data_IF_196118019760
#
_entry.id   IF_196118019760
#
_cell.length_a   1.000
_cell.length_b   1.000
_cell.length_c   1.000
_cell.angle_alpha   90.00
_cell.angle_beta   90.00
_cell.angle_gamma   90.00
#
_symmetry.space_group_name_H-M   'P 1'
#
loop_
_entity.id
_entity.type
_entity.pdbx_description
1 polymer ?
#
# COMPACT_ATOMS: atom_id res chain seq x y z
N UNK A 1 19.91 49.42 -26.93
CA UNK A 1 19.76 48.61 -25.69
C UNK A 1 18.99 49.08 -24.49
N UNK A 2 17.85 48.14 -23.99
CA UNK A 2 16.98 48.84 -23.16
C UNK A 2 15.67 48.38 -24.05
N UNK A 3 14.91 47.79 -24.29
CA UNK A 3 13.81 47.24 -23.27
C UNK A 3 13.36 46.06 -23.43
N UNK A 4 14.22 45.18 -23.07
CA UNK A 4 13.95 43.42 -22.88
C UNK A 4 13.58 42.84 -21.36
N UNK A 5 13.18 43.87 -20.75
CA UNK A 5 12.38 43.59 -19.30
C UNK A 5 11.31 44.40 -18.94
N UNK A 6 10.02 43.51 -19.77
CA UNK A 6 8.76 44.43 -19.26
C UNK A 6 7.67 43.04 -19.44
N UNK A 7 7.90 41.69 -19.88
CA UNK A 7 6.88 41.28 -20.92
C UNK A 7 6.79 39.54 -19.03
N UNK A 8 7.60 39.78 -18.13
CA UNK A 8 7.86 38.48 -17.32
C UNK A 8 6.85 38.54 -15.79
N UNK A 9 6.85 40.07 -15.64
CA UNK A 9 5.80 40.11 -14.26
C UNK A 9 4.65 39.66 -14.24
N UNK A 10 3.92 39.37 -15.66
CA UNK A 10 2.24 39.63 -15.52
C UNK A 10 1.76 38.18 -15.58
N UNK A 11 3.05 36.84 -15.60
CA UNK A 11 2.25 35.84 -16.03
C UNK A 11 2.52 34.77 -14.90
N UNK A 12 2.84 35.60 -13.56
CA UNK A 12 3.08 34.98 -11.86
C UNK A 12 1.79 35.18 -11.29
N UNK A 13 1.01 35.75 -11.68
CA UNK A 13 -0.07 36.30 -10.43
C UNK A 13 -1.55 35.33 -10.94
N UNK A 14 -1.36 34.73 -12.06
CA UNK A 14 -2.75 34.15 -11.86
C UNK A 14 -3.14 32.96 -12.09
N UNK A 15 -2.12 31.72 -11.07
CA UNK A 15 -2.10 30.42 -10.62
C UNK A 15 -2.63 30.15 -9.53
N UNK A 16 -2.90 31.55 -9.10
CA UNK A 16 -3.84 31.07 -7.55
C UNK A 16 -4.91 31.56 -7.63
N UNK A 17 -6.10 30.64 -8.19
CA UNK A 17 -6.95 30.17 -7.60
C UNK A 17 -7.86 29.26 -8.44
N UNK A 18 -7.20 27.98 -8.54
CA UNK A 18 -7.53 26.33 -8.45
C UNK A 18 -8.73 26.36 -7.65
N UNK A 19 -9.99 27.11 -7.91
CA UNK A 19 -11.31 26.89 -7.06
C UNK A 19 -11.27 25.01 -6.54
N UNK A 20 -11.91 24.98 -5.00
CA UNK A 20 -12.16 23.96 -4.84
C UNK A 20 -13.32 22.99 -5.32
N UNK A 21 -13.35 22.07 -6.46
CA UNK A 21 -13.95 21.69 -6.93
C UNK A 21 -14.94 20.38 -6.05
N UNK A 22 -15.62 21.18 -5.37
CA UNK A 22 -17.17 20.21 -4.38
C UNK A 22 -17.57 19.33 -4.74
N UNK A 23 -17.51 18.88 -6.23
CA UNK A 23 -18.74 18.06 -6.54
C UNK A 23 -18.02 17.58 -7.39
N UNK A 24 -16.39 16.64 -6.97
CA UNK A 24 -16.25 15.03 -7.28
C UNK A 24 -17.16 14.28 -6.94
N UNK A 25 -18.63 13.44 -7.80
CA UNK A 25 -19.17 12.13 -7.94
C UNK A 25 -18.44 11.12 -6.92
N UNK A 26 -17.19 10.41 -7.12
CA UNK A 26 -16.32 9.64 -6.94
C UNK A 26 -15.18 9.97 -5.73
N UNK A 27 -16.62 10.36 -4.47
CA UNK A 27 -15.93 10.69 -3.04
C UNK A 27 -15.28 8.95 -2.32
N UNK A 28 -16.20 7.70 -3.23
CA UNK A 28 -15.60 6.54 -3.04
C UNK A 28 -14.24 5.92 -3.13
N UNK A 29 -13.36 6.95 -4.28
CA UNK A 29 -12.02 6.63 -4.26
C UNK A 29 -11.05 6.81 -3.34
N UNK A 30 -11.46 8.24 -2.75
CA UNK A 30 -10.44 8.59 -2.01
C UNK A 30 -10.66 9.15 -0.72
N UNK A 31 -10.06 8.18 0.10
CA UNK A 31 -9.88 8.15 1.65
C UNK A 31 -9.49 9.05 2.00
N UNK A 32 -10.76 9.83 3.06
CA UNK A 32 -10.88 11.36 3.67
C UNK A 32 -9.47 10.98 4.72
N UNK A 33 -8.48 12.23 4.86
CA UNK A 33 -7.89 11.68 5.65
C UNK A 33 -7.97 11.50 7.18
N UNK A 34 -7.64 9.78 7.77
CA UNK A 34 -8.08 9.82 8.88
C UNK A 34 -6.95 9.68 9.72
N UNK A 35 -6.94 10.68 10.64
CA UNK A 35 -6.11 10.79 11.76
C UNK A 35 -5.26 9.72 12.30
N UNK A 36 -3.88 10.39 12.44
CA UNK A 36 -2.82 9.91 12.35
C UNK A 36 -2.87 8.59 13.59
N UNK A 37 -2.33 7.40 12.89
CA UNK A 37 -1.64 6.40 13.49
C UNK A 37 -2.19 5.24 14.48
N UNK A 38 -3.07 4.43 13.94
CA UNK A 38 -2.53 2.99 14.51
C UNK A 38 -2.94 2.28 13.19
N UNK A 39 -1.60 1.28 12.62
CA UNK A 39 -0.81 1.18 11.06
C UNK A 39 -2.61 -0.16 11.42
N UNK A 40 -2.71 -0.44 12.60
CA UNK A 40 -3.33 -2.17 12.39
C UNK A 40 -4.06 -2.09 13.90
N UNK A 41 -5.31 -2.61 13.77
CA UNK A 41 -6.17 -2.87 14.93
C UNK A 41 -5.52 -3.84 15.83
N UNK A 42 -4.71 -4.39 15.90
CA UNK A 42 -4.10 -5.24 17.17
C UNK A 42 -2.55 -4.67 17.30
N UNK A 43 -2.16 -4.92 18.73
CA UNK A 43 -0.86 -4.36 18.82
C UNK A 43 -0.07 -6.13 19.27
N UNK A 44 1.13 -6.24 19.48
CA UNK A 44 2.23 -7.32 19.46
C UNK A 44 2.01 -7.92 20.97
N UNK A 45 1.41 -6.94 22.34
CA UNK A 45 0.72 -7.62 23.45
C UNK A 45 -0.68 -7.64 23.20
N UNK A 46 -1.61 -7.24 22.45
CA UNK A 46 -3.09 -7.56 22.21
C UNK A 46 -2.97 -9.16 21.21
N UNK A 47 -2.25 -9.55 20.78
CA UNK A 47 -1.65 -11.07 20.02
C UNK A 47 -1.47 -12.11 21.57
N UNK A 48 -0.02 -11.30 22.28
CA UNK A 48 -0.01 -12.29 23.01
C UNK A 48 -1.49 -12.47 23.99
N UNK A 49 -1.69 -11.84 24.30
CA UNK A 49 -2.75 -11.98 25.37
C UNK A 49 -3.99 -12.69 24.71
N UNK A 50 -4.43 -12.54 23.41
CA UNK A 50 -5.40 -13.49 22.77
C UNK A 50 -4.31 -15.13 22.74
N UNK A 51 -4.10 -14.99 22.08
CA UNK A 51 -3.16 -16.55 21.99
C UNK A 51 -2.85 -17.44 23.77
N UNK A 52 -2.62 -16.63 24.53
CA UNK A 52 -2.65 -17.43 25.75
C UNK A 52 -3.56 -17.61 26.72
N UNK A 53 -4.86 -16.69 26.79
CA UNK A 53 -6.13 -16.75 27.01
C UNK A 53 -7.22 -17.84 26.20
N UNK A 54 -7.23 -17.57 24.40
CA UNK A 54 -7.78 -18.42 23.85
C UNK A 54 -7.16 -20.09 23.79
N UNK A 55 -6.15 -20.10 24.07
CA UNK A 55 -5.33 -21.60 24.68
C UNK A 55 -5.52 -22.04 25.39
N UNK A 56 -5.31 -21.56 26.29
CA UNK A 56 -5.99 -22.20 27.72
C UNK A 56 -7.69 -22.12 28.21
N UNK A 57 -8.13 -22.05 27.47
CA UNK A 57 -9.82 -21.93 27.37
C UNK A 57 -10.32 -20.89 27.93
N UNK A 58 -9.88 -19.70 28.40
CA UNK A 58 -10.15 -19.12 29.41
C UNK A 58 -11.31 -18.11 29.09
N UNK A 59 -11.00 -17.73 27.40
CA UNK A 59 -11.66 -16.47 26.62
C UNK A 59 -12.24 -17.52 25.11
N UNK A 60 -13.41 -17.39 25.03
CA UNK A 60 -13.69 -17.45 23.67
C UNK A 60 -13.40 -16.95 22.56
N UNK A 61 -13.45 -17.46 20.99
CA UNK A 61 -12.68 -16.73 20.26
C UNK A 61 -13.65 -15.87 19.25
N UNK A 62 -15.02 -15.76 19.26
CA UNK A 62 -16.09 -14.90 19.58
C UNK A 62 -15.60 -13.81 20.55
N UNK A 63 -15.48 -14.05 21.72
CA UNK A 63 -14.90 -12.95 22.86
C UNK A 63 -13.85 -12.31 22.81
N UNK A 64 -12.96 -12.85 22.31
CA UNK A 64 -11.84 -12.18 22.35
C UNK A 64 -11.94 -11.09 20.90
N UNK A 65 -12.50 -11.73 19.61
CA UNK A 65 -12.97 -10.78 18.58
C UNK A 65 -14.00 -9.64 19.17
N UNK A 66 -14.68 -9.35 19.78
CA UNK A 66 -15.32 -8.33 20.37
C UNK A 66 -15.01 -7.08 20.96
N UNK A 67 -13.72 -8.07 21.74
CA UNK A 67 -13.09 -7.17 23.16
C UNK A 67 -11.79 -6.68 21.71
N UNK A 68 -11.88 -6.91 20.79
CA UNK A 68 -10.50 -6.54 19.85
C UNK A 68 -10.73 -5.48 18.53
N UNK A 69 -11.91 -6.05 18.66
CA UNK A 69 -12.71 -5.37 17.11
C UNK A 69 -12.10 -5.98 15.75
N UNK A 70 -12.01 -7.07 16.11
CA UNK A 70 -11.23 -8.26 14.87
C UNK A 70 -12.43 -9.33 14.37
N UNK A 71 -12.00 -9.54 13.42
CA UNK A 71 -13.18 -11.13 12.63
C UNK A 71 -12.41 -12.15 13.71
N UNK A 72 -13.45 -13.15 13.76
CA UNK A 72 -13.31 -14.47 14.69
C UNK A 72 -12.01 -15.05 14.19
N UNK A 73 -12.10 -15.42 12.32
CA UNK A 73 -11.16 -15.66 11.86
C UNK A 73 -9.55 -15.70 11.77
N UNK A 74 -9.30 -13.78 11.66
CA UNK A 74 -8.09 -13.61 12.10
C UNK A 74 -7.93 -14.09 13.67
N UNK A 75 -8.26 -14.28 14.56
CA UNK A 75 -7.69 -14.99 16.07
C UNK A 75 -7.47 -16.50 15.87
N UNK A 76 -8.64 -16.94 14.90
CA UNK A 76 -7.97 -18.66 14.24
C UNK A 76 -6.93 -18.72 14.15
N UNK A 77 -6.27 -17.58 12.91
CA UNK A 77 -5.00 -17.36 12.39
C UNK A 77 -4.30 -17.32 13.65
N UNK A 78 -4.48 -16.75 14.46
CA UNK A 78 -2.90 -16.65 15.33
C UNK A 78 -2.75 -17.42 16.09
N UNK A 79 -3.87 -18.04 17.03
CA UNK A 79 -4.04 -19.34 17.65
C UNK A 79 -2.87 -20.70 16.61
N UNK A 80 -3.75 -21.39 15.72
CA UNK A 80 -3.10 -21.80 14.71
C UNK A 80 -1.73 -21.31 14.46
N UNK A 81 -1.18 -20.81 13.92
CA UNK A 81 0.06 -20.14 13.76
C UNK A 81 0.82 -20.60 15.32
N UNK A 82 0.27 -20.00 16.41
CA UNK A 82 1.11 -20.69 17.93
C UNK A 82 1.08 -21.89 17.67
N UNK A 83 0.38 -22.46 17.91
CA UNK A 83 0.18 -24.03 17.73
C UNK A 83 0.77 -24.62 16.43
N UNK A 84 1.20 -24.31 15.79
CA UNK A 84 2.24 -25.01 14.54
C UNK A 84 3.94 -24.63 14.87
N UNK A 85 4.18 -23.96 15.70
CA UNK A 85 5.25 -22.53 15.93
C UNK A 85 5.71 -22.34 17.30
N UNK A 86 5.06 -22.84 17.62
CA UNK A 86 5.14 -22.74 19.38
C UNK A 86 5.45 -20.97 19.99
N UNK A 87 5.82 -20.27 18.99
CA UNK A 87 5.85 -18.79 19.38
C UNK A 87 4.95 -17.66 18.62
N UNK A 88 4.73 -17.21 19.97
CA UNK A 88 3.80 -15.91 19.52
C UNK A 88 3.96 -15.07 18.56
N UNK A 89 3.07 -15.15 17.31
CA UNK A 89 2.76 -14.13 15.82
C UNK A 89 3.33 -12.98 16.75
N UNK A 90 3.99 -12.28 16.14
CA UNK A 90 4.34 -11.15 15.90
C UNK A 90 3.78 -10.09 14.37
N UNK A 91 3.72 -8.44 14.63
CA UNK A 91 3.75 -8.04 13.86
C UNK A 91 4.63 -7.45 13.35
N UNK A 92 4.88 -8.27 11.95
CA UNK A 92 6.38 -7.46 10.95
C UNK A 92 6.30 -6.11 10.09
N UNK A 93 7.03 -5.48 11.19
CA UNK A 93 6.60 -4.08 10.18
C UNK A 93 7.08 -3.30 9.34
N UNK A 94 8.13 -4.49 8.83
CA UNK A 94 8.70 -4.39 7.26
C UNK A 94 7.17 -4.05 6.24
N UNK A 95 7.49 -2.91 5.59
CA UNK A 95 6.52 -3.20 3.98
C UNK A 95 6.91 -4.33 3.23
N UNK A 96 6.15 -3.93 2.07
CA UNK A 96 5.95 -5.06 0.80
C UNK A 96 7.76 -4.83 0.54
N UNK A 97 8.69 -5.46 -0.01
CA UNK A 97 10.12 -4.94 -0.19
C UNK A 97 9.62 -4.27 -1.88
N UNK A 98 11.04 -2.89 -1.53
CA UNK A 98 10.88 -2.37 -2.81
C UNK A 98 11.34 -3.24 -3.87
N UNK A 99 10.86 -3.23 -5.17
CA UNK A 99 11.42 -3.82 -6.02
C UNK A 99 12.21 -2.84 -7.40
N UNK A 100 13.42 -2.79 -7.28
CA UNK A 100 13.79 -2.04 -8.27
C UNK A 100 14.45 -2.61 -9.72
N UNK A 101 14.50 -1.86 -10.78
CA UNK A 101 15.06 -2.32 -12.02
C UNK A 101 16.20 -2.12 -12.31
N UNK A 102 16.77 -2.70 -12.44
CA UNK A 102 18.38 -2.31 -13.16
C UNK A 102 18.22 -1.27 -14.22
N UNK A 103 19.40 -0.37 -14.40
CA UNK A 103 19.27 0.91 -15.34
C UNK A 103 19.33 -0.23 -17.42
N UNK A 104 19.92 -1.09 -17.09
CA UNK A 104 19.66 -2.11 -18.51
C UNK A 104 18.31 -2.75 -18.43
N UNK A 105 18.06 -3.24 -17.28
CA UNK A 105 16.53 -3.55 -17.36
C UNK A 105 15.34 -2.81 -17.99
N UNK A 106 15.59 -1.52 -17.77
CA UNK A 106 14.98 -0.33 -18.76
C UNK A 106 14.70 -0.09 -19.68
N UNK A 107 16.27 -0.05 -20.10
CA UNK A 107 16.50 0.55 -21.37
C UNK A 107 16.16 -0.50 -22.39
N UNK A 108 16.03 -2.07 -21.91
CA UNK A 108 15.45 -3.25 -22.43
C UNK A 108 13.95 -2.87 -22.32
N UNK A 109 13.24 -2.26 -21.31
CA UNK A 109 12.04 -2.00 -21.47
C UNK A 109 11.58 -1.10 -22.53
N UNK A 110 12.16 -0.07 -22.30
CA UNK A 110 12.18 1.32 -22.93
C UNK A 110 12.07 0.87 -24.99
N UNK A 111 13.56 0.15 -25.00
CA UNK A 111 13.34 -0.32 -26.53
C UNK A 111 12.53 -1.17 -27.10
N UNK A 112 12.24 -2.57 -26.35
CA UNK A 112 10.71 -2.79 -26.70
C UNK A 112 9.31 -2.27 -26.72
N UNK A 113 9.10 -1.71 -25.85
CA UNK A 113 7.87 -0.79 -25.94
C UNK A 113 8.17 0.07 -26.94
N UNK A 114 9.19 0.97 -27.51
CA UNK A 114 9.34 1.56 -28.44
C UNK A 114 9.06 1.20 -29.77
N UNK A 115 9.25 -0.23 -30.09
CA UNK A 115 8.99 -0.82 -31.43
C UNK A 115 7.87 -1.24 -31.47
N UNK A 116 7.25 -2.06 -30.10
CA UNK A 116 6.20 -2.65 -30.30
C UNK A 116 5.00 -2.14 -30.07
N UNK A 117 4.84 -0.93 -29.49
CA UNK A 117 4.00 0.27 -28.65
C UNK A 117 2.29 -0.82 -28.06
N UNK A 118 2.37 -2.03 -27.44
CA UNK A 118 1.48 -2.45 -26.91
C UNK A 118 1.99 -2.19 -25.24
N UNK A 119 0.56 -2.52 -24.55
CA UNK A 119 0.29 -2.11 -23.38
C UNK A 119 1.02 -3.23 -22.81
N UNK A 120 1.42 -2.94 -21.03
CA UNK A 120 2.52 -3.47 -20.36
C UNK A 120 2.20 -4.80 -20.00
N UNK A 121 1.11 -5.55 -19.58
CA UNK A 121 0.84 -6.98 -20.23
C UNK A 121 1.45 -7.35 -21.03
N UNK A 122 0.90 -6.99 -22.51
CA UNK A 122 1.58 -7.68 -23.61
C UNK A 122 2.89 -7.35 -23.80
N UNK A 123 3.62 -6.40 -23.22
CA UNK A 123 4.66 -5.98 -22.91
C UNK A 123 5.82 -6.94 -22.25
N UNK A 124 5.22 -7.68 -21.18
CA UNK A 124 5.74 -9.05 -20.89
C UNK A 124 5.84 -10.24 -21.75
N UNK A 125 4.66 -10.58 -22.20
CA UNK A 125 4.96 -11.77 -23.33
C UNK A 125 5.89 -11.25 -24.56
N UNK A 126 6.14 -10.20 -24.86
CA UNK A 126 6.97 -9.65 -25.78
C UNK A 126 8.33 -9.88 -25.17
N UNK A 127 8.74 -9.21 -24.60
CA UNK A 127 10.03 -9.52 -23.29
C UNK A 127 10.26 -10.60 -23.14
N UNK A 128 9.47 -11.64 -23.24
CA UNK A 128 9.73 -13.23 -22.47
C UNK A 128 10.34 -14.09 -23.87
N UNK A 129 9.52 -13.43 -24.67
CA UNK A 129 9.49 -13.61 -26.25
C UNK A 129 10.74 -13.61 -26.67
N UNK A 130 11.26 -12.68 -26.58
CA UNK A 130 12.75 -12.19 -26.89
C UNK A 130 13.57 -12.51 -25.80
N UNK A 131 13.58 -13.82 -24.89
CA UNK A 131 14.20 -14.04 -23.84
C UNK A 131 14.62 -13.78 -22.83
N UNK A 132 14.09 -12.27 -22.89
CA UNK A 132 14.47 -11.40 -21.24
C UNK A 132 13.60 -12.12 -20.52
N UNK A 133 14.32 -12.40 -18.89
CA UNK A 133 13.42 -12.71 -17.76
C UNK A 133 13.45 -11.70 -17.15
#
# INVERSE_FOLDING_TARGET
MKHCVQRLEVYLLTVIAATKHNSCRVRKLFRRNVSPCIMVKLTDKAIRWIVKHVENNDVKTRQAASIYGVSMRRIQQLVKEYRETGRVPQLTKRRRPKTYLTEEQKEIIDKVWSETKVGARLLYYELRRRGYS
#
